data_IF_892412976497
#
_entry.id   IF_892412976497
#
_cell.length_a   1.000
_cell.length_b   1.000
_cell.length_c   1.000
_cell.angle_alpha   90.00
_cell.angle_beta   90.00
_cell.angle_gamma   90.00
#
_symmetry.space_group_name_H-M   'P 1'
#
loop_
_entity.id
_entity.type
_entity.pdbx_description
1 polymer ?
#
# COMPACT_ATOMS: atom_id res chain seq x y z
N UNK A 1 17.73 12.19 -25.82
CA UNK A 1 17.16 11.75 -24.82
C UNK A 1 15.93 12.09 -24.23
N UNK A 2 14.83 11.12 -24.35
CA UNK A 2 13.43 11.56 -23.97
C UNK A 2 12.97 12.67 -22.25
N UNK A 3 13.73 10.78 -21.86
CA UNK A 3 13.44 11.07 -20.55
C UNK A 3 14.11 12.22 -19.58
N UNK A 4 15.46 12.35 -20.16
CA UNK A 4 15.89 13.87 -19.50
C UNK A 4 15.41 14.86 -19.78
N UNK A 5 14.43 15.09 -20.76
CA UNK A 5 13.40 16.54 -20.96
C UNK A 5 11.93 16.26 -20.41
N UNK A 6 11.89 15.18 -20.09
CA UNK A 6 10.05 14.93 -19.12
C UNK A 6 10.98 15.20 -17.49
N UNK A 7 11.87 14.49 -17.31
CA UNK A 7 12.56 14.98 -15.95
C UNK A 7 12.93 17.03 -15.75
N UNK A 8 13.43 17.07 -16.66
CA UNK A 8 13.39 18.68 -16.51
C UNK A 8 12.11 19.30 -16.32
N UNK A 9 11.25 19.21 -16.96
CA UNK A 9 9.99 19.84 -17.40
C UNK A 9 8.94 19.51 -16.05
N UNK A 10 9.08 18.36 -15.50
CA UNK A 10 8.87 18.19 -13.96
C UNK A 10 9.11 18.70 -12.66
N UNK A 11 10.40 18.92 -13.04
CA UNK A 11 11.01 19.92 -11.58
C UNK A 11 10.60 21.57 -12.57
N UNK A 12 9.83 21.50 -13.35
CA UNK A 12 9.89 23.12 -13.38
C UNK A 12 10.76 23.99 -14.18
N UNK A 13 12.11 22.95 -14.66
CA UNK A 13 13.70 24.06 -14.71
C UNK A 13 13.51 24.21 -16.58
N UNK A 14 13.91 25.70 -16.87
CA UNK A 14 14.61 25.78 -18.26
C UNK A 14 15.55 24.89 -18.64
N UNK A 15 16.16 24.70 -19.68
CA UNK A 15 17.29 24.14 -19.87
C UNK A 15 18.71 25.01 -19.27
N UNK A 16 18.58 26.81 -19.60
CA UNK A 16 19.31 27.52 -18.96
C UNK A 16 19.36 27.47 -17.83
N UNK A 17 18.76 27.17 -16.49
CA UNK A 17 18.59 26.77 -15.28
C UNK A 17 19.29 25.47 -15.02
N UNK A 18 19.13 24.48 -15.72
CA UNK A 18 19.54 23.19 -15.22
C UNK A 18 20.88 23.12 -15.74
N UNK A 19 21.40 23.42 -16.93
CA UNK A 19 22.33 23.29 -17.36
C UNK A 19 23.73 23.79 -16.72
N UNK A 20 23.89 24.65 -16.11
CA UNK A 20 25.01 25.43 -15.29
C UNK A 20 25.08 24.49 -13.85
N UNK A 21 23.65 24.05 -13.79
CA UNK A 21 23.69 23.23 -12.37
C UNK A 21 24.35 21.87 -12.27
N UNK A 22 24.51 21.46 -13.40
CA UNK A 22 24.95 19.93 -14.03
C UNK A 22 26.73 20.25 -14.21
N UNK A 23 26.74 21.42 -14.76
CA UNK A 23 28.08 21.56 -15.20
C UNK A 23 28.40 21.59 -16.37
N UNK A 24 27.37 22.43 -17.18
CA UNK A 24 27.40 21.78 -18.87
C UNK A 24 26.86 22.89 -19.84
N UNK A 25 27.30 22.99 -20.75
CA UNK A 25 27.05 23.95 -21.56
C UNK A 25 25.73 24.16 -21.99
N UNK A 26 24.54 25.16 -22.12
CA UNK A 26 23.28 24.98 -22.58
C UNK A 26 23.48 24.41 -24.04
N UNK A 27 24.54 24.82 -24.77
CA UNK A 27 24.05 24.32 -25.97
C UNK A 27 24.32 22.39 -26.20
N UNK A 28 25.17 21.95 -25.56
CA UNK A 28 25.83 20.46 -25.05
C UNK A 28 24.59 19.77 -24.30
N UNK A 29 23.85 20.70 -23.46
CA UNK A 29 22.76 19.88 -22.81
C UNK A 29 21.46 19.69 -23.81
N UNK A 30 21.23 20.68 -24.64
CA UNK A 30 20.40 20.72 -25.73
C UNK A 30 19.85 19.69 -26.62
N UNK A 31 21.47 19.20 -27.33
CA UNK A 31 21.69 17.94 -27.68
C UNK A 31 21.85 16.99 -27.05
N UNK A 32 21.53 16.81 -25.68
CA UNK A 32 21.52 15.60 -25.24
C UNK A 32 20.51 15.13 -25.30
N UNK A 33 19.26 16.75 -24.88
CA UNK A 33 17.93 15.83 -24.91
C UNK A 33 17.17 16.18 -25.94
N UNK A 34 17.86 16.40 -26.81
CA UNK A 34 17.56 16.16 -28.75
C UNK A 34 18.07 15.14 -29.11
N UNK A 35 18.70 14.05 -28.21
CA UNK A 35 19.52 12.70 -28.69
C UNK A 35 20.74 12.94 -29.60
N UNK A 36 20.93 14.42 -30.48
CA UNK A 36 21.93 14.90 -31.32
C UNK A 36 23.43 14.30 -30.93
N UNK A 37 23.84 14.20 -29.39
CA UNK A 37 24.75 13.95 -28.76
C UNK A 37 24.36 13.00 -27.22
N UNK A 38 25.46 12.37 -27.39
CA UNK A 38 25.16 11.24 -26.01
C UNK A 38 26.07 11.92 -24.85
N UNK A 39 25.52 11.83 -23.73
CA UNK A 39 26.94 12.12 -22.57
C UNK A 39 27.83 11.32 -22.44
N UNK A 40 29.25 11.35 -22.07
CA UNK A 40 29.53 10.38 -21.41
C UNK A 40 29.26 9.91 -19.89
N UNK A 41 29.96 8.76 -19.53
CA UNK A 41 29.40 8.00 -18.73
C UNK A 41 29.44 8.95 -16.93
N UNK A 42 30.12 9.76 -16.87
CA UNK A 42 30.27 10.54 -15.58
C UNK A 42 29.50 11.97 -15.88
N UNK A 43 29.09 12.43 -17.12
CA UNK A 43 28.07 13.63 -17.44
C UNK A 43 26.58 12.56 -17.25
N UNK A 44 26.14 11.33 -17.17
CA UNK A 44 25.12 10.20 -17.20
C UNK A 44 25.15 10.18 -15.79
N UNK A 45 26.18 9.57 -15.32
CA UNK A 45 26.23 9.34 -13.93
C UNK A 45 25.73 11.21 -12.99
N UNK A 46 26.41 12.04 -13.45
CA UNK A 46 25.91 13.35 -12.31
C UNK A 46 24.24 14.14 -12.47
N UNK A 47 23.78 13.22 -14.28
CA UNK A 47 22.74 13.98 -14.22
C UNK A 47 21.39 12.75 -13.48
N UNK A 48 22.22 11.64 -13.42
CA UNK A 48 21.27 10.79 -12.73
C UNK A 48 20.93 10.66 -11.48
N UNK A 49 22.20 11.16 -10.79
CA UNK A 49 22.11 11.94 -9.17
C UNK A 49 21.37 12.64 -9.14
N UNK A 50 21.47 14.24 -9.69
CA UNK A 50 20.62 15.01 -9.62
C UNK A 50 18.92 14.77 -9.90
N UNK A 51 18.93 13.69 -10.51
CA UNK A 51 17.29 13.60 -10.59
C UNK A 51 16.90 12.23 -9.65
N UNK A 52 17.71 11.50 -9.24
CA UNK A 52 17.33 10.59 -8.51
C UNK A 52 16.90 9.48 -8.95
N UNK A 53 17.57 9.33 -10.39
CA UNK A 53 16.37 8.25 -11.05
C UNK A 53 18.56 7.09 -11.40
N UNK A 54 18.09 5.99 -11.62
CA UNK A 54 18.67 5.16 -12.67
C UNK A 54 19.22 5.54 -13.93
N UNK A 55 20.62 5.79 -14.82
CA UNK A 55 21.14 5.58 -15.81
C UNK A 55 20.67 4.69 -16.82
N UNK A 56 20.16 3.79 -16.27
CA UNK A 56 19.05 2.65 -17.69
C UNK A 56 17.57 3.95 -17.42
N UNK A 57 16.79 4.31 -16.53
CA UNK A 57 15.93 5.13 -17.10
C UNK A 57 16.50 5.80 -18.41
N UNK A 58 17.51 6.67 -17.66
CA UNK A 58 17.89 8.35 -18.43
C UNK A 58 17.97 7.91 -19.98
N UNK A 59 18.67 6.55 -20.27
CA UNK A 59 19.06 5.90 -21.62
C UNK A 59 17.63 5.49 -22.25
N UNK A 60 16.39 5.01 -21.29
CA UNK A 60 15.48 4.74 -22.11
C UNK A 60 14.82 3.12 -21.48
N UNK A 61 15.74 2.19 -21.18
CA UNK A 61 16.07 0.79 -20.53
C UNK A 61 14.81 0.63 -19.73
N UNK A 62 14.58 1.66 -18.74
CA UNK A 62 13.83 1.18 -18.06
C UNK A 62 12.45 2.58 -17.48
N UNK A 63 11.35 1.83 -17.41
CA UNK A 63 10.50 3.29 -17.21
C UNK A 63 11.01 3.54 -15.68
N UNK A 64 10.89 4.66 -15.57
CA UNK A 64 10.94 5.35 -14.18
C UNK A 64 9.98 4.49 -12.95
N UNK A 65 10.03 3.75 -12.55
CA UNK A 65 9.84 3.03 -11.12
C UNK A 65 10.52 4.40 -10.13
N UNK A 66 9.37 5.22 -9.87
CA UNK A 66 9.46 6.06 -8.87
C UNK A 66 9.61 5.13 -7.96
N UNK A 67 10.59 5.27 -6.67
CA UNK A 67 10.91 5.06 -5.56
C UNK A 67 9.99 5.58 -4.49
N UNK A 68 8.69 5.36 -4.95
CA UNK A 68 7.70 5.70 -4.33
C UNK A 68 8.00 5.48 -2.88
N UNK A 69 8.70 6.74 -2.03
CA UNK A 69 8.93 6.60 -0.19
C UNK A 69 7.87 5.92 0.03
N UNK A 70 7.58 4.91 0.60
CA UNK A 70 6.82 3.98 1.31
C UNK A 70 6.01 4.34 2.40
N UNK A 71 4.42 4.63 2.58
CA UNK A 71 4.45 5.13 3.85
C UNK A 71 4.44 3.83 4.93
N UNK A 72 4.79 4.01 5.91
CA UNK A 72 5.24 3.09 7.08
C UNK A 72 4.06 2.86 7.70
N UNK A 73 3.24 1.50 7.64
CA UNK A 73 2.20 1.44 8.42
C UNK A 73 2.12 0.37 9.60
N UNK A 74 2.02 0.46 10.79
CA UNK A 74 1.93 -0.58 11.90
C UNK A 74 1.60 -1.94 11.84
N UNK A 75 2.28 -2.84 12.03
CA UNK A 75 1.98 -4.27 11.90
C UNK A 75 1.16 -4.97 13.26
N UNK A 76 -0.04 -4.58 13.71
CA UNK A 76 -0.54 -5.27 15.07
C UNK A 76 -0.62 -6.30 15.17
N UNK A 77 -0.66 -6.87 16.35
CA UNK A 77 -0.90 -8.19 16.91
C UNK A 77 -1.92 -8.76 17.23
N UNK A 78 -2.84 -7.51 17.75
CA UNK A 78 -4.09 -7.37 17.98
C UNK A 78 -5.03 -5.78 17.59
N UNK A 79 -6.32 -6.26 17.48
CA UNK A 79 -7.04 -4.71 17.29
C UNK A 79 -8.33 -5.37 18.25
N UNK A 80 -8.39 -4.06 18.93
CA UNK A 80 -9.72 -3.62 19.59
C UNK A 80 -10.35 -2.47 19.29
N UNK A 81 -12.01 -3.04 19.68
CA UNK A 81 -12.74 -1.68 19.32
C UNK A 81 -12.71 -0.50 19.75
N UNK A 82 -12.59 0.21 19.52
CA UNK A 82 -12.40 1.75 19.81
C UNK A 82 -11.12 2.40 20.19
N UNK A 83 -10.11 1.70 20.72
CA UNK A 83 -9.19 1.94 20.30
C UNK A 83 -8.56 2.69 18.96
N UNK A 84 -7.16 4.31 19.01
CA UNK A 84 -7.06 4.58 17.72
C UNK A 84 -6.40 3.47 17.71
N UNK A 85 -5.54 3.60 16.48
CA UNK A 85 -4.24 2.88 16.26
C UNK A 85 -3.34 3.34 16.41
N UNK A 86 -2.99 4.46 16.61
CA UNK A 86 -2.08 5.31 17.36
C UNK A 86 -1.63 4.90 18.60
N UNK A 87 -2.61 4.43 19.67
CA UNK A 87 -2.96 4.03 21.04
C UNK A 87 -2.54 2.36 20.91
N UNK A 88 -2.52 2.12 20.08
CA UNK A 88 -1.99 0.52 20.32
C UNK A 88 -0.94 0.20 20.54
N UNK A 89 -0.05 -0.16 21.65
CA UNK A 89 1.26 -0.38 22.24
C UNK A 89 1.71 -1.78 21.27
N UNK A 90 1.03 -3.16 21.33
CA UNK A 90 1.30 -4.21 20.31
C UNK A 90 1.71 -4.06 18.97
N UNK A 91 2.48 -3.24 18.59
CA UNK A 91 2.70 -3.10 17.16
C UNK A 91 3.99 -4.28 17.20
N UNK A 92 3.62 -5.13 15.99
CA UNK A 92 4.99 -6.28 16.03
C UNK A 92 6.42 -5.94 15.46
N UNK A 93 5.78 -5.23 14.13
CA UNK A 93 6.31 -4.73 12.95
C UNK A 93 5.94 -3.84 12.41
N UNK A 94 6.33 -3.52 10.92
CA UNK A 94 6.11 -2.18 9.96
C UNK A 94 5.99 -2.68 8.61
N UNK A 95 4.79 -2.46 7.82
CA UNK A 95 4.80 -2.47 6.22
C UNK A 95 4.61 -1.51 5.87
N UNK A 96 4.74 -1.43 4.30
CA UNK A 96 5.34 -0.01 3.53
C UNK A 96 3.96 0.00 2.54
N UNK A 97 3.36 0.65 2.07
CA UNK A 97 2.31 0.82 1.19
C UNK A 97 2.19 2.47 0.59
N UNK A 98 2.02 2.53 -0.58
CA UNK A 98 2.12 3.53 -1.63
C UNK A 98 1.64 4.66 -1.12
N UNK A 99 2.57 6.19 -1.40
CA UNK A 99 1.35 7.25 -1.30
C UNK A 99 0.19 7.50 -1.98
N UNK A 100 -0.17 6.75 -2.58
CA UNK A 100 -1.34 7.05 -3.64
C UNK A 100 -2.43 5.94 -2.47
N UNK A 101 -2.18 5.23 -1.69
CA UNK A 101 -3.12 4.16 -1.01
C UNK A 101 -3.07 4.94 0.07
N UNK A 102 -1.85 5.66 0.81
CA UNK A 102 -2.10 6.29 1.76
C UNK A 102 -3.53 7.60 1.78
N UNK A 103 -3.62 8.34 0.43
CA UNK A 103 -4.08 9.11 0.26
C UNK A 103 -5.81 8.33 0.54
N UNK A 104 -6.02 7.14 0.54
CA UNK A 104 -7.24 6.52 -0.04
C UNK A 104 -8.18 6.38 1.27
N UNK A 105 -7.08 6.47 2.56
CA UNK A 105 -7.63 6.53 3.99
C UNK A 105 -6.62 6.02 4.71
N UNK A 106 -6.78 5.17 5.85
CA UNK A 106 -6.14 5.19 7.10
C UNK A 106 -5.97 3.33 6.77
N UNK A 107 -4.58 2.97 6.85
CA UNK A 107 -4.26 1.95 7.11
C UNK A 107 -3.82 1.47 7.89
N UNK A 108 -3.87 0.12 8.49
CA UNK A 108 -2.76 -0.74 9.33
C UNK A 108 -3.08 -2.10 8.79
N UNK A 109 -1.58 -3.07 8.93
CA UNK A 109 -1.58 -4.24 8.69
C UNK A 109 -1.93 -5.06 10.24
N UNK A 110 -2.51 -6.15 10.04
CA UNK A 110 -3.07 -7.20 10.92
C UNK A 110 -1.84 -8.73 10.67
N UNK A 111 -1.08 -9.10 11.68
CA UNK A 111 -0.35 -10.43 11.49
C UNK A 111 -1.69 -11.19 12.26
N UNK A 112 -1.71 -12.16 11.01
CA UNK A 112 -3.18 -13.07 10.75
C UNK A 112 -3.30 -14.75 11.77
N UNK A 113 -3.76 -15.04 12.72
CA UNK A 113 -3.63 -16.15 13.68
C UNK A 113 -5.16 -17.05 13.50
N UNK A 114 -4.49 -17.94 13.31
CA UNK A 114 -5.45 -19.08 13.31
C UNK A 114 -5.55 -19.61 11.64
N UNK A 115 -6.34 -20.44 11.00
CA UNK A 115 -6.81 -21.52 9.91
C UNK A 115 -7.77 -21.17 8.83
N UNK A 116 -8.79 -20.06 9.34
CA UNK A 116 -10.09 -20.09 9.06
C UNK A 116 -10.68 -19.68 7.83
N UNK A 117 -9.32 -18.82 7.36
CA UNK A 117 -9.19 -18.07 5.97
C UNK A 117 -8.10 -19.10 4.97
N UNK A 118 -7.48 -20.45 5.33
CA UNK A 118 -6.95 -20.64 4.41
C UNK A 118 -7.89 -21.34 3.37
N UNK A 119 -6.95 -21.35 2.08
CA UNK A 119 -5.47 -21.50 2.05
C UNK A 119 -5.11 -20.05 1.29
N UNK A 120 -6.38 -19.24 0.96
CA UNK A 120 -6.10 -17.97 0.73
C UNK A 120 -5.04 -17.14 1.71
N UNK A 121 -5.65 -17.09 2.98
CA UNK A 121 -4.84 -16.22 3.98
C UNK A 121 -4.62 -17.37 4.91
N UNK A 122 -3.39 -17.58 5.22
CA UNK A 122 -2.37 -18.62 6.42
C UNK A 122 -2.37 -18.29 7.58
N UNK A 123 -2.08 -18.93 8.56
CA UNK A 123 -1.66 -18.70 10.19
C UNK A 123 -0.31 -18.06 9.62
N UNK A 124 0.31 -16.76 10.08
CA UNK A 124 1.20 -16.13 10.26
C UNK A 124 1.42 -14.80 9.01
N UNK A 125 0.26 -15.11 8.01
CA UNK A 125 0.37 -13.85 6.93
C UNK A 125 -0.05 -12.92 7.66
N UNK A 126 0.51 -11.96 7.03
CA UNK A 126 0.50 -10.21 7.52
C UNK A 126 -1.04 -9.61 6.39
N UNK A 127 -1.86 -9.09 6.56
CA UNK A 127 -3.13 -8.32 5.87
C UNK A 127 -2.89 -6.91 6.38
N UNK A 128 -3.06 -6.25 5.05
CA UNK A 128 -3.30 -4.93 4.71
C UNK A 128 -4.08 -4.59 4.51
N UNK A 129 -4.86 -3.78 5.54
CA UNK A 129 -6.10 -3.33 6.22
C UNK A 129 -6.66 -1.89 5.66
N UNK A 130 -7.29 -1.18 4.81
CA UNK A 130 -7.92 -0.06 4.83
C UNK A 130 -9.07 0.43 5.87
N UNK A 131 -9.24 0.92 6.69
CA UNK A 131 -9.65 1.37 7.73
C UNK A 131 -11.12 2.20 7.35
N UNK A 132 -12.45 1.09 7.58
CA UNK A 132 -13.18 1.78 7.19
C UNK A 132 -15.03 0.64 7.56
N UNK A 133 -15.85 1.24 8.35
CA UNK A 133 -16.98 0.69 8.79
C UNK A 133 -18.06 -0.04 7.92
N UNK A 134 -17.44 0.24 6.60
CA UNK A 134 -18.74 -0.45 5.43
C UNK A 134 -17.92 -1.36 4.62
N UNK A 135 -18.43 -2.34 4.71
CA UNK A 135 -17.56 -3.18 3.09
C UNK A 135 -19.15 -3.88 2.04
N UNK A 136 -18.73 -4.45 1.14
CA UNK A 136 -19.29 -5.11 -0.16
C UNK A 136 -19.50 -6.65 0.55
N UNK A 137 -20.53 -7.11 -0.38
CA UNK A 137 -20.92 -8.28 -0.22
C UNK A 137 -19.59 -9.27 -1.04
N UNK A 138 -19.15 -10.21 -0.46
CA UNK A 138 -17.73 -10.84 -0.73
C UNK A 138 -16.83 -10.29 -0.57
N UNK A 139 -16.52 -8.81 0.14
CA UNK A 139 -15.11 -8.59 0.97
C UNK A 139 -14.36 -9.48 1.92
N UNK A 140 -13.71 -9.28 1.85
CA UNK A 140 -12.91 -9.70 3.72
C UNK A 140 -12.53 -8.97 4.20
N UNK A 141 -12.88 -8.83 5.23
CA UNK A 141 -12.93 -7.60 6.64
C UNK A 141 -12.26 -8.27 8.03
N UNK A 142 -11.78 -7.46 8.42
CA UNK A 142 -11.30 -7.78 9.95
C UNK A 142 -12.75 -7.06 10.49
N UNK A 143 -13.46 -8.05 11.83
CA UNK A 143 -14.58 -7.59 12.32
C UNK A 143 -14.36 -8.09 13.69
N UNK A 144 -14.66 -7.65 14.57
CA UNK A 144 -15.05 -7.35 15.86
C UNK A 144 -16.08 -7.93 16.13
N UNK A 145 -16.77 -9.16 17.30
CA UNK A 145 -17.71 -9.76 17.26
C UNK A 145 -17.65 -9.27 19.04
N UNK A 146 -18.85 -9.10 19.41
CA UNK A 146 -18.69 -8.75 21.13
C UNK A 146 -17.85 -7.56 21.62
N UNK A 147 -16.87 -6.89 21.05
CA UNK A 147 -16.15 -6.14 21.32
C UNK A 147 -14.89 -7.00 21.85
N UNK A 148 -14.49 -8.07 21.71
CA UNK A 148 -13.49 -9.44 22.17
C UNK A 148 -12.45 -8.86 20.77
N UNK A 149 -12.45 -10.51 20.25
CA UNK A 149 -11.35 -10.55 19.20
C UNK A 149 -11.56 -9.86 17.95
N UNK A 150 -10.89 -9.67 16.82
CA UNK A 150 -10.49 -9.69 15.90
C UNK A 150 -10.73 -10.96 14.70
N UNK A 151 -11.48 -10.89 14.47
CA UNK A 151 -11.75 -11.92 13.75
C UNK A 151 -11.50 -11.63 11.78
N UNK A 152 -10.90 -12.51 10.96
CA UNK A 152 -10.52 -12.05 9.90
C UNK A 152 -12.05 -13.16 8.73
N UNK A 153 -13.03 -12.65 8.26
CA UNK A 153 -13.60 -13.07 7.72
C UNK A 153 -14.14 -12.39 6.37
N UNK A 154 -15.04 -13.25 5.51
CA UNK A 154 -15.39 -13.01 3.95
C UNK A 154 -17.09 -12.21 4.59
N UNK A 155 -17.09 -11.57 4.18
CA UNK A 155 -19.15 -10.30 4.57
C UNK A 155 -19.81 -10.66 3.54
N UNK A 156 -21.00 -11.01 4.12
CA UNK A 156 -22.20 -11.11 3.49
C UNK A 156 -23.46 -10.76 4.34
N UNK A 157 -23.84 -9.39 3.54
CA UNK A 157 -24.62 -8.95 4.74
C UNK A 157 -26.24 -9.44 3.41
N UNK A 158 -26.98 -9.74 4.76
CA UNK A 158 -28.29 -10.28 4.07
C UNK A 158 -29.80 -8.88 4.84
N UNK A 159 -30.85 -8.91 4.22
CA UNK A 159 -31.89 -8.14 5.05
C UNK A 159 -32.08 -8.82 6.62
N UNK A 160 -31.80 -10.11 7.31
CA UNK A 160 -32.12 -10.60 8.04
C UNK A 160 -30.72 -10.56 9.24
N UNK A 161 -30.02 -10.03 8.61
CA UNK A 161 -28.54 -10.19 9.22
C UNK A 161 -27.12 -9.84 8.88
N UNK A 162 -25.85 -10.42 8.97
CA UNK A 162 -24.76 -10.62 8.59
C UNK A 162 -24.47 -11.92 8.97
N UNK A 163 -23.71 -12.12 7.39
CA UNK A 163 -22.75 -13.93 7.72
C UNK A 163 -21.21 -13.64 7.67
N UNK A 164 -20.74 -14.24 8.50
CA UNK A 164 -18.79 -13.82 8.94
C UNK A 164 -18.55 -15.33 7.93
N UNK A 165 -17.96 -15.67 6.93
CA UNK A 165 -17.83 -16.89 6.07
C UNK A 165 -16.52 -17.13 6.07
N UNK A 166 -15.74 -18.20 6.77
CA UNK A 166 -14.70 -18.61 6.33
C UNK A 166 -14.08 -19.28 5.18
N UNK A 167 -12.97 -19.09 4.41
CA UNK A 167 -12.35 -20.05 3.34
C UNK A 167 -12.38 -21.15 3.43
N UNK A 168 -12.03 -21.55 4.72
CA UNK A 168 -11.69 -23.17 5.11
C UNK A 168 -12.83 -23.52 5.33
N UNK A 169 -12.99 -25.32 4.32
CA UNK A 169 -13.91 -25.43 3.98
C UNK A 169 -14.11 -26.22 5.23
N UNK A 170 -13.62 -26.53 6.18
CA UNK A 170 -13.52 -26.89 7.76
C UNK A 170 -14.20 -26.22 8.79
N UNK A 171 -14.34 -24.73 8.29
CA UNK A 171 -14.95 -24.22 9.50
C UNK A 171 -16.21 -23.71 9.01
N UNK A 172 -16.77 -23.42 10.09
CA UNK A 172 -18.56 -23.05 10.07
C UNK A 172 -18.82 -21.31 9.70
N UNK A 173 -19.70 -20.96 8.96
CA UNK A 173 -20.10 -19.90 8.68
C UNK A 173 -20.66 -19.30 9.79
N UNK A 174 -20.80 -18.00 10.53
CA UNK A 174 -21.21 -17.65 11.81
C UNK A 174 -22.23 -16.21 10.60
N UNK A 175 -23.65 -16.76 11.49
CA UNK A 175 -24.60 -15.76 11.38
C UNK A 175 -25.31 -15.06 12.43
N UNK A 176 -25.12 -13.89 12.48
CA UNK A 176 -25.98 -13.07 13.21
C UNK A 176 -26.70 -11.83 12.92
N UNK A 177 -28.08 -12.84 13.42
CA UNK A 177 -29.02 -11.88 13.06
C UNK A 177 -29.34 -10.25 13.32
N UNK A 178 -30.16 -9.26 12.90
CA UNK A 178 -30.02 -7.90 13.13
C UNK A 178 -30.43 -7.86 14.53
N UNK A 179 -30.91 -8.72 14.96
CA UNK A 179 -31.75 -8.86 17.08
C UNK A 179 -30.39 -9.51 17.63
N UNK A 180 -29.81 -10.23 17.16
CA UNK A 180 -28.11 -10.19 18.11
C UNK A 180 -27.18 -9.59 17.65
N UNK A 181 -27.05 -8.63 16.32
CA UNK A 181 -26.42 -7.66 16.60
C UNK A 181 -26.44 -6.70 17.47
N UNK A 182 -27.49 -6.39 17.98
CA UNK A 182 -28.27 -5.50 19.41
C UNK A 182 -27.76 -5.73 20.52
N UNK A 183 -27.70 -7.07 21.05
CA UNK A 183 -26.82 -7.84 22.26
C UNK A 183 -25.43 -7.72 21.97
N UNK A 184 -24.91 -7.85 20.78
CA UNK A 184 -23.81 -8.71 20.39
C UNK A 184 -23.23 -7.72 19.60
N UNK A 185 -22.97 -6.92 19.61
CA UNK A 185 -22.46 -5.76 18.44
C UNK A 185 -21.14 -6.35 17.53
N UNK A 186 -21.94 -6.72 15.97
CA UNK A 186 -20.70 -7.00 15.56
C UNK A 186 -20.06 -5.72 14.44
N UNK A 187 -18.87 -5.47 14.60
CA UNK A 187 -18.49 -4.58 14.20
C UNK A 187 -17.27 -4.50 12.99
N UNK A 188 -17.62 -3.80 11.87
CA UNK A 188 -16.02 -3.62 10.47
C UNK A 188 -15.22 -3.05 11.03
N UNK A 189 -13.91 -3.46 11.51
CA UNK A 189 -12.90 -2.30 11.63
C UNK A 189 -12.15 -1.89 10.35
N UNK A 190 -12.09 -2.83 9.28
CA UNK A 190 -11.68 -2.36 8.00
C UNK A 190 -11.95 -3.60 6.90
N UNK A 191 -11.70 -3.13 5.79
CA UNK A 191 -11.67 -4.35 4.68
C UNK A 191 -10.28 -4.70 4.28
N UNK A 192 -9.68 -5.56 4.06
CA UNK A 192 -8.55 -6.37 3.34
C UNK A 192 -8.36 -6.24 2.44
N UNK A 193 -7.54 -5.44 1.55
CA UNK A 193 -7.09 -5.09 0.56
C UNK A 193 -5.98 -5.82 -0.42
N UNK A 194 -4.89 -6.09 0.58
CA UNK A 194 -4.02 -7.38 0.32
C UNK A 194 -3.37 -7.82 1.40
N UNK A 195 -2.88 -8.96 0.67
CA UNK A 195 -2.19 -10.63 1.69
C UNK A 195 -0.58 -10.17 1.51
N UNK A 196 -0.17 -10.38 2.83
CA UNK A 196 1.46 -10.44 2.31
C UNK A 196 2.18 -11.79 3.17
N UNK A 197 2.74 -12.80 2.22
CA UNK A 197 3.30 -14.37 2.51
C UNK A 197 4.96 -13.94 3.08
N UNK A 198 5.12 -14.32 4.57
CA UNK A 198 6.61 -14.31 4.57
C UNK A 198 7.54 -15.62 4.44
N UNK A 199 8.26 -16.17 3.75
CA UNK A 199 8.47 -17.36 3.17
C UNK A 199 9.93 -17.41 4.14
#
# INVERSE_FOLDING_TARGET
MENLRKLRISKGLQQKELAPLLNIKISTYCQYETGKRQPDYDTLKKIADYFEVSTDYLIGREEQTEQRKGIRIPVLGHVAAGIPIEAIEDILDYEEITEDEARLGEYFALKIKGHSMEPTISNGDVVIVIRQQTVDNGDIAIVLVDGEEATCKKIKMTPEGVMLIPLNQNDDTMFYSNKEIEDKPVSIIGKVVECRKKF
#
